data_IF_542011016741
#
_entry.id   IF_542011016741
#
_cell.length_a   1.000
_cell.length_b   1.000
_cell.length_c   1.000
_cell.angle_alpha   90.00
_cell.angle_beta   90.00
_cell.angle_gamma   90.00
#
_symmetry.space_group_name_H-M   'P 1'
#
loop_
_entity.id
_entity.type
_entity.pdbx_description
1 polymer ?
#
# COMPACT_ATOMS: atom_id res chain seq x y z
N UNK A 1 -1.81 18.97 18.99
CA UNK A 1 -0.37 18.11 19.67
C UNK A 1 -0.31 16.30 19.82
N UNK A 2 0.68 16.14 18.78
CA UNK A 2 1.29 14.55 18.79
C UNK A 2 1.14 14.29 20.09
N UNK A 3 1.02 13.06 20.75
CA UNK A 3 1.87 12.60 21.41
C UNK A 3 2.85 11.27 20.84
N UNK A 4 3.79 11.01 21.89
CA UNK A 4 5.06 9.65 21.06
C UNK A 4 4.52 8.52 20.61
N UNK A 5 3.15 8.12 20.55
CA UNK A 5 2.67 6.92 20.49
C UNK A 5 1.98 6.71 19.17
N UNK A 6 1.94 8.06 18.22
CA UNK A 6 1.17 8.30 17.33
C UNK A 6 -0.68 8.70 17.04
N UNK A 7 -0.60 8.87 18.43
CA UNK A 7 -1.96 9.62 18.54
C UNK A 7 -2.12 11.24 18.77
N UNK A 8 -3.03 11.59 18.64
CA UNK A 8 -3.80 12.89 18.58
C UNK A 8 -5.18 13.13 19.07
N UNK A 9 -4.70 14.35 19.64
CA UNK A 9 -6.53 14.79 19.95
C UNK A 9 -6.42 15.97 19.18
N UNK A 10 -7.83 16.20 18.76
CA UNK A 10 -8.36 17.24 18.29
C UNK A 10 -9.22 18.06 18.96
N UNK A 11 -9.70 19.10 18.76
CA UNK A 11 -10.42 20.12 20.02
C UNK A 11 -10.47 21.10 19.60
N UNK A 12 -11.76 21.29 19.24
CA UNK A 12 -12.66 22.47 18.95
C UNK A 12 -13.81 23.04 19.27
N UNK A 13 -13.36 24.62 19.49
CA UNK A 13 -14.12 25.31 20.71
C UNK A 13 -15.58 25.03 20.66
N UNK A 14 -16.44 25.61 21.39
CA UNK A 14 -17.91 25.45 21.37
C UNK A 14 -18.15 26.87 20.66
N UNK A 15 -19.55 26.50 19.75
CA UNK A 15 -19.93 27.95 18.85
C UNK A 15 -19.97 27.51 17.79
N UNK A 16 -21.06 27.66 16.90
CA UNK A 16 -21.43 28.11 15.75
C UNK A 16 -20.66 29.46 15.52
N UNK A 17 -20.07 29.83 14.72
CA UNK A 17 -19.67 31.15 14.20
C UNK A 17 -21.18 32.02 14.60
N UNK A 18 -21.59 32.51 15.64
CA UNK A 18 -22.86 33.48 15.40
C UNK A 18 -22.58 34.78 14.89
N UNK A 19 -22.61 34.97 13.25
CA UNK A 19 -22.84 35.52 12.27
C UNK A 19 -24.03 35.20 11.64
N UNK A 20 -25.38 36.29 11.48
CA UNK A 20 -26.63 35.86 10.54
C UNK A 20 -25.97 35.59 9.17
N UNK A 21 -25.10 35.44 9.11
CA UNK A 21 -24.41 34.95 7.62
C UNK A 21 -23.33 33.93 7.88
N UNK A 22 -22.94 32.77 8.21
CA UNK A 22 -21.75 32.38 8.26
C UNK A 22 -22.47 30.71 8.95
N UNK A 23 -23.31 30.31 8.07
CA UNK A 23 -23.99 28.85 8.40
C UNK A 23 -22.90 27.60 8.63
N UNK A 24 -21.33 27.90 8.68
CA UNK A 24 -20.58 26.47 8.91
C UNK A 24 -19.81 26.39 10.53
N UNK A 25 -19.76 25.15 10.76
CA UNK A 25 -19.95 24.69 11.92
C UNK A 25 -18.23 25.07 12.60
N UNK A 26 -17.66 25.54 13.41
CA UNK A 26 -16.15 25.49 13.87
C UNK A 26 -15.67 24.04 13.37
N UNK A 27 -14.48 24.33 12.92
CA UNK A 27 -13.64 23.10 12.51
C UNK A 27 -12.27 23.93 12.55
N UNK A 28 -11.72 22.43 13.07
CA UNK A 28 -9.84 22.23 12.92
C UNK A 28 -9.56 20.97 12.16
N UNK A 29 -8.72 21.11 11.02
CA UNK A 29 -7.76 20.08 10.14
C UNK A 29 -6.53 20.02 10.69
N UNK A 30 -6.19 18.64 10.74
CA UNK A 30 -5.30 17.69 11.37
C UNK A 30 -4.82 17.27 9.59
N UNK A 31 -3.80 18.00 9.43
CA UNK A 31 -2.64 17.07 8.03
C UNK A 31 -1.84 16.92 8.58
N UNK A 32 -1.51 15.31 7.78
CA UNK A 32 0.13 14.85 7.62
C UNK A 32 0.52 14.36 6.93
N UNK A 33 1.48 14.94 6.75
CA UNK A 33 2.29 14.90 4.92
C UNK A 33 3.62 13.87 5.43
N UNK A 34 3.94 13.03 4.51
CA UNK A 34 5.01 12.23 4.70
C UNK A 34 5.96 12.46 2.97
N UNK A 35 7.48 11.94 3.47
CA UNK A 35 7.96 12.56 2.50
C UNK A 35 8.42 11.40 1.49
N UNK A 36 7.68 9.73 1.90
CA UNK A 36 7.79 8.95 0.87
C UNK A 36 5.89 8.65 1.04
N UNK A 37 5.31 7.83 -0.34
CA UNK A 37 4.01 7.66 -0.04
C UNK A 37 4.18 6.37 1.09
N UNK A 38 3.26 6.10 2.00
CA UNK A 38 2.98 4.91 2.86
C UNK A 38 1.36 4.40 3.09
N UNK A 39 1.33 3.64 2.93
CA UNK A 39 -0.13 3.04 3.38
C UNK A 39 0.03 3.59 5.46
N UNK A 40 -1.11 4.45 5.41
CA UNK A 40 -1.73 4.03 6.85
C UNK A 40 -2.90 4.06 6.83
N UNK A 41 -3.02 4.23 8.45
CA UNK A 41 -4.89 3.80 8.92
C UNK A 41 -4.98 5.12 10.24
N UNK A 42 -5.55 5.44 10.49
CA UNK A 42 -6.89 5.73 11.62
C UNK A 42 -7.93 5.71 11.81
N UNK A 43 -7.51 5.03 13.42
CA UNK A 43 -7.91 4.83 14.19
C UNK A 43 -8.68 4.98 15.62
N UNK A 44 -10.08 5.39 16.07
CA UNK A 44 -10.23 5.89 17.31
C UNK A 44 -9.86 5.39 18.46
N UNK A 45 -9.02 5.93 19.49
CA UNK A 45 -8.59 4.72 20.88
C UNK A 45 -8.23 5.81 21.55
N UNK A 46 -8.11 4.88 23.11
CA UNK A 46 -7.67 5.70 24.46
C UNK A 46 -5.98 5.73 24.01
N UNK A 47 -5.69 7.08 24.54
CA UNK A 47 -4.59 7.14 24.89
C UNK A 47 -4.29 7.25 26.38
N UNK A 48 -2.78 7.11 27.03
CA UNK A 48 -3.55 7.42 28.82
C UNK A 48 -3.20 7.98 29.38
N UNK A 49 -3.62 9.52 28.53
CA UNK A 49 -3.99 10.44 29.22
C UNK A 49 -5.11 10.87 28.42
N UNK A 50 -6.25 10.63 27.93
CA UNK A 50 -7.69 10.79 26.98
C UNK A 50 -8.27 9.96 28.14
N UNK A 51 -9.34 11.32 28.78
CA UNK A 51 -10.27 11.25 29.01
C UNK A 51 -11.89 11.49 28.13
N UNK A 52 -11.17 12.12 26.92
CA UNK A 52 -12.07 12.69 25.80
C UNK A 52 -12.44 11.46 24.81
N UNK A 53 -13.96 12.03 24.63
CA UNK A 53 -15.17 10.98 24.49
C UNK A 53 -15.45 11.19 22.46
N UNK A 54 -15.43 10.43 21.75
CA UNK A 54 -15.93 10.87 20.29
C UNK A 54 -17.26 11.23 20.50
N UNK A 55 -17.80 12.86 20.00
CA UNK A 55 -18.78 13.21 20.51
C UNK A 55 -19.79 12.76 19.73
N UNK A 56 -21.23 13.15 19.95
CA UNK A 56 -22.68 12.67 19.09
C UNK A 56 -22.55 14.16 18.27
N UNK A 57 -22.61 15.10 19.03
CA UNK A 57 -22.30 16.29 18.35
C UNK A 57 -21.13 16.88 17.54
N UNK A 58 -20.36 15.76 16.83
CA UNK A 58 -19.39 16.21 15.63
C UNK A 58 -19.48 15.81 14.52
N UNK A 59 -18.84 15.82 13.16
CA UNK A 59 -19.15 15.71 12.18
C UNK A 59 -17.40 15.71 12.03
N UNK A 60 -16.73 14.39 11.22
CA UNK A 60 -15.29 14.18 10.58
C UNK A 60 -15.50 14.37 9.52
N UNK A 61 -14.35 14.66 8.76
CA UNK A 61 -14.12 14.32 7.11
C UNK A 61 -12.70 14.21 7.21
N UNK A 62 -12.51 13.16 6.46
CA UNK A 62 -11.16 12.01 6.26
C UNK A 62 -10.66 12.59 4.87
N UNK A 63 -9.68 12.77 4.78
CA UNK A 63 -9.13 13.33 3.27
C UNK A 63 -7.76 12.56 2.90
N UNK A 64 -7.94 12.12 2.12
CA UNK A 64 -6.29 11.45 1.33
C UNK A 64 -5.82 12.56 -0.24
N UNK A 65 -4.80 12.02 -0.66
CA UNK A 65 -4.71 12.74 -1.87
C UNK A 65 -5.66 12.50 -3.12
N UNK A 66 -5.67 13.13 -3.86
CA UNK A 66 -6.77 13.25 -4.78
C UNK A 66 -6.68 12.05 -5.80
N UNK A 67 -5.79 11.17 -6.25
CA UNK A 67 -5.75 10.01 -6.82
C UNK A 67 -5.84 8.92 -5.48
N UNK A 68 -6.03 8.70 -4.78
CA UNK A 68 -5.85 7.84 -3.62
C UNK A 68 -7.27 8.19 -2.85
N UNK A 69 -7.76 6.54 -2.55
CA UNK A 69 -9.10 6.39 -1.86
C UNK A 69 -8.26 6.23 -0.36
N UNK A 70 -9.57 6.04 0.39
CA UNK A 70 -9.43 5.68 1.73
C UNK A 70 -10.69 4.78 1.86
N UNK A 71 -10.70 3.85 2.40
CA UNK A 71 -11.65 2.83 2.96
C UNK A 71 -12.18 2.66 4.63
N UNK A 72 -12.78 3.02 4.65
CA UNK A 72 -13.44 3.10 5.88
C UNK A 72 -14.15 1.83 6.10
N UNK A 73 -13.85 0.77 7.27
CA UNK A 73 -14.40 -0.20 7.73
C UNK A 73 -15.43 0.27 9.09
N UNK A 74 -16.38 -0.40 9.11
CA UNK A 74 -17.52 0.02 9.99
C UNK A 74 -18.20 -0.90 10.35
N UNK A 75 -17.84 -2.45 11.10
CA UNK A 75 -18.20 -3.55 11.14
C UNK A 75 -19.37 -3.37 12.16
N UNK A 76 -20.00 -3.16 13.10
CA UNK A 76 -20.66 -2.26 14.03
C UNK A 76 -21.48 -1.53 13.84
N UNK A 77 -21.42 -0.80 12.87
CA UNK A 77 -22.61 0.38 11.91
C UNK A 77 -22.27 1.12 13.40
N UNK A 78 -21.60 1.81 13.85
CA UNK A 78 -20.43 2.59 15.02
C UNK A 78 -20.53 3.95 14.55
N UNK A 79 -20.35 4.10 12.90
CA UNK A 79 -20.98 5.80 12.15
C UNK A 79 -21.94 5.65 11.49
N UNK A 80 -22.37 6.97 11.09
CA UNK A 80 -23.36 7.22 10.07
C UNK A 80 -22.20 8.09 8.84
N UNK A 81 -22.12 7.14 7.84
CA UNK A 81 -21.49 7.76 6.28
C UNK A 81 -22.50 8.45 5.54
N UNK A 82 -21.84 9.74 5.07
CA UNK A 82 -22.31 10.26 3.84
C UNK A 82 -21.25 9.77 2.32
N UNK A 83 -22.22 9.01 1.75
CA UNK A 83 -21.75 8.34 0.41
C UNK A 83 -22.02 9.12 -0.99
N UNK A 84 -22.50 10.09 -0.70
CA UNK A 84 -22.95 11.05 -1.98
C UNK A 84 -22.71 12.23 -1.85
N UNK A 85 -22.33 12.74 -0.68
CA UNK A 85 -21.93 14.09 -0.67
C UNK A 85 -22.78 15.04 -0.39
N UNK A 86 -24.50 14.62 -0.06
CA UNK A 86 -25.39 15.70 -0.04
C UNK A 86 -25.73 16.35 1.42
N UNK A 87 -25.11 15.89 2.40
CA UNK A 87 -24.78 15.91 3.80
C UNK A 87 -26.12 15.23 4.81
N UNK A 88 -26.70 14.19 3.88
CA UNK A 88 -27.47 13.18 4.72
C UNK A 88 -26.74 12.27 4.74
N UNK A 89 -26.28 11.81 6.63
CA UNK A 89 -25.39 10.67 6.32
C UNK A 89 -26.37 9.46 7.04
N UNK A 90 -26.21 8.24 6.33
CA UNK A 90 -26.28 7.13 5.75
C UNK A 90 -26.09 5.96 7.09
N UNK A 91 -27.20 5.00 7.50
CA UNK A 91 -26.99 4.03 8.52
C UNK A 91 -26.40 2.83 7.70
N UNK A 92 -25.73 1.78 8.10
CA UNK A 92 -25.69 0.21 7.67
C UNK A 92 -24.49 0.42 6.79
N UNK A 93 -24.03 1.47 6.74
CA UNK A 93 -22.54 1.15 6.15
C UNK A 93 -21.22 0.35 6.35
N UNK A 94 -21.62 -0.74 6.33
CA UNK A 94 -19.89 -1.21 6.87
C UNK A 94 -18.49 -1.02 6.11
N UNK A 95 -18.34 -0.81 5.25
CA UNK A 95 -17.64 -0.38 4.47
C UNK A 95 -18.27 0.10 3.28
N UNK A 96 -16.88 1.23 3.01
CA UNK A 96 -16.96 2.14 2.27
C UNK A 96 -15.68 2.81 2.00
N UNK A 97 -15.69 3.52 -0.01
CA UNK A 97 -13.78 3.72 -0.29
C UNK A 97 -14.21 5.51 -0.72
N UNK A 98 -14.02 6.29 -0.81
CA UNK A 98 -13.69 7.28 -1.37
C UNK A 98 -12.11 8.09 -1.36
N UNK A 99 -12.22 9.50 -1.46
CA UNK A 99 -11.12 10.30 -1.80
C UNK A 99 -10.79 11.15 -0.71
N UNK A 100 -12.71 11.19 -0.20
CA UNK A 100 -12.65 12.07 1.13
C UNK A 100 -14.50 10.64 1.74
N UNK A 101 -13.91 10.70 3.18
CA UNK A 101 -15.23 10.18 4.07
C UNK A 101 -15.50 10.74 5.09
N UNK A 102 -16.88 11.92 4.69
CA UNK A 102 -17.78 12.06 5.89
C UNK A 102 -18.24 11.49 6.82
N UNK A 103 -18.09 11.37 8.28
CA UNK A 103 -19.06 10.56 9.05
C UNK A 103 -19.07 11.67 10.34
N UNK A 104 -20.27 10.88 10.88
CA UNK A 104 -20.35 11.20 12.62
C UNK A 104 -20.81 10.10 13.30
N UNK A 105 -20.95 10.04 14.46
CA UNK A 105 -21.73 8.81 15.61
C UNK A 105 -22.69 8.62 14.92
N UNK A 106 -23.10 7.18 14.83
CA UNK A 106 -24.65 6.49 14.69
C UNK A 106 -24.81 6.15 16.19
N UNK A 107 -24.98 7.22 16.91
CA UNK A 107 -25.52 7.19 18.77
C UNK A 107 -25.81 8.75 18.90
N UNK A 108 -26.97 8.71 19.85
CA UNK A 108 -27.27 10.25 20.33
C UNK A 108 -26.60 10.20 21.97
N UNK A 109 -25.34 9.87 21.94
CA UNK A 109 -24.54 9.48 23.16
C UNK A 109 -22.61 9.35 22.90
N UNK A 110 -22.16 10.05 23.19
CA UNK A 110 -20.57 10.42 23.25
C UNK A 110 -20.06 8.44 23.14
N UNK A 111 -18.91 8.39 22.46
CA UNK A 111 -18.75 7.02 22.00
C UNK A 111 -17.28 6.98 23.51
N UNK A 112 -17.28 6.44 24.46
CA UNK A 112 -16.60 5.89 25.31
C UNK A 112 -14.91 5.77 24.31
N UNK A 113 -13.88 6.30 25.01
CA UNK A 113 -12.37 6.21 24.05
C UNK A 113 -12.04 4.71 24.41
N UNK A 114 -11.11 4.13 23.05
CA UNK A 114 -11.09 2.86 22.85
C UNK A 114 -12.59 2.04 22.91
N UNK A 115 -13.31 2.41 22.44
CA UNK A 115 -14.47 1.39 22.00
C UNK A 115 -14.91 1.51 20.74
N UNK A 116 -13.99 1.75 19.67
CA UNK A 116 -14.72 1.89 18.58
C UNK A 116 -13.92 1.22 17.93
N UNK A 117 -14.39 0.30 16.96
CA UNK A 117 -14.20 -1.13 16.39
C UNK A 117 -14.18 -0.34 14.59
N UNK A 118 -14.14 0.73 14.10
CA UNK A 118 -14.37 1.31 13.31
C UNK A 118 -12.65 1.63 13.06
N UNK A 119 -12.14 1.67 11.68
CA UNK A 119 -11.03 2.27 11.36
C UNK A 119 -10.98 2.58 9.87
N UNK A 120 -10.26 3.25 9.45
CA UNK A 120 -9.95 4.36 8.34
C UNK A 120 -8.40 3.93 7.75
N UNK A 121 -8.74 3.29 6.74
CA UNK A 121 -7.56 2.98 5.68
C UNK A 121 -7.01 3.70 4.44
N UNK A 122 -5.91 3.59 4.00
CA UNK A 122 -5.56 4.55 3.07
C UNK A 122 -4.40 3.77 2.63
N UNK A 123 -4.02 3.54 1.17
CA UNK A 123 -3.08 2.88 0.51
C UNK A 123 -1.93 3.74 -0.16
N UNK A 124 -0.60 3.72 0.25
CA UNK A 124 0.51 4.43 -0.60
C UNK A 124 -0.13 6.33 -0.70
N UNK A 125 -0.54 6.80 0.53
CA UNK A 125 -0.61 8.18 0.51
C UNK A 125 0.74 9.32 0.89
N UNK A 126 0.22 10.67 0.28
CA UNK A 126 1.51 11.27 0.69
C UNK A 126 1.03 12.39 1.79
N UNK A 127 -0.13 12.29 1.60
CA UNK A 127 -0.74 13.15 2.71
C UNK A 127 -2.24 12.51 3.13
N UNK A 128 -3.12 12.57 4.84
CA UNK A 128 -3.97 12.60 5.06
C UNK A 128 -4.33 13.65 5.87
N UNK A 129 -5.37 13.69 6.10
CA UNK A 129 -6.11 14.67 7.00
C UNK A 129 -7.79 14.58 7.49
N UNK A 130 -7.56 14.77 8.84
CA UNK A 130 -9.28 15.09 9.60
C UNK A 130 -9.27 16.66 10.14
N UNK A 131 -10.45 16.82 9.77
CA UNK A 131 -11.21 17.75 9.95
C UNK A 131 -12.28 17.30 10.89
N UNK A 132 -11.72 17.79 12.29
CA UNK A 132 -13.24 17.86 12.94
C UNK A 132 -14.00 19.12 13.31
N UNK A 133 -15.32 19.20 13.45
CA UNK A 133 -16.23 20.06 13.05
C UNK A 133 -17.43 20.11 14.08
N UNK A 134 -17.27 20.84 15.18
CA UNK A 134 -17.99 20.73 16.49
C UNK A 134 -19.21 21.10 15.76
N UNK A 135 -20.62 20.76 16.24
CA UNK A 135 -21.72 21.31 15.80
C UNK A 135 -22.14 21.33 17.16
N UNK A 136 -21.79 21.38 18.31
CA UNK A 136 -22.38 21.82 19.74
C UNK A 136 -22.73 23.35 19.77
N UNK A 137 -23.50 24.69 20.37
CA UNK A 137 -23.14 25.62 20.10
C UNK A 137 -22.78 25.97 21.59
N UNK A 138 -22.97 24.93 22.19
CA UNK A 138 -22.88 25.47 24.03
C UNK A 138 -21.65 24.53 24.80
N UNK A 139 -20.80 23.53 23.79
CA UNK A 139 -19.46 22.37 24.54
C UNK A 139 -18.66 22.89 23.70
N UNK A 140 -16.99 22.81 24.16
CA UNK A 140 -16.36 21.81 23.34
C UNK A 140 -16.53 20.74 22.63
N UNK A 141 -15.92 20.44 21.72
CA UNK A 141 -15.71 19.08 21.50
C UNK A 141 -14.12 18.38 21.27
N UNK A 142 -14.02 17.51 22.28
CA UNK A 142 -12.30 16.77 21.46
C UNK A 142 -12.96 15.44 20.98
N UNK A 143 -11.91 15.16 20.60
CA UNK A 143 -11.56 13.36 19.99
C UNK A 143 -9.97 13.41 19.81
N UNK A 144 -9.62 11.80 20.49
CA UNK A 144 -8.22 11.13 20.20
C UNK A 144 -8.39 10.33 19.12
N UNK A 145 -7.23 10.48 18.23
CA UNK A 145 -7.15 9.42 17.18
C UNK A 145 -6.09 9.06 16.83
N UNK A 146 -5.42 8.09 16.32
CA UNK A 146 -4.23 7.49 16.64
C UNK A 146 -3.96 6.62 15.07
N UNK A 147 -3.10 7.94 14.28
CA UNK A 147 -2.22 6.93 12.89
C UNK A 147 -1.60 5.69 13.14
N UNK A 148 -1.78 4.45 12.42
CA UNK A 148 -0.19 3.75 12.32
C UNK A 148 -0.16 3.38 11.19
N UNK A 149 0.99 2.92 10.57
CA UNK A 149 1.17 2.56 9.26
C UNK A 149 0.51 0.69 9.44
N UNK A 150 -0.09 1.00 8.29
CA UNK A 150 -0.73 -0.37 7.62
C UNK A 150 0.25 -1.02 6.76
N UNK A 151 0.43 -1.89 7.18
CA UNK A 151 1.80 -2.61 6.72
C UNK A 151 0.25 -3.77 5.19
N UNK A 152 0.32 -3.30 4.23
CA UNK A 152 -0.45 -3.98 3.23
C UNK A 152 0.63 -4.67 2.67
N UNK A 153 0.88 -5.48 2.27
CA UNK A 153 2.14 -7.17 2.10
C UNK A 153 1.62 -6.13 0.51
N UNK A 154 2.81 -6.62 -0.54
CA UNK A 154 3.20 -5.98 -2.05
C UNK A 154 2.42 -7.54 -2.08
N UNK A 155 1.45 -6.96 -3.50
CA UNK A 155 1.24 -8.03 -4.72
C UNK A 155 1.44 -7.21 -5.78
N UNK A 156 2.34 -7.91 -6.61
CA UNK A 156 3.52 -7.32 -7.99
C UNK A 156 2.39 -7.85 -8.92
N UNK A 157 1.75 -8.75 -8.97
CA UNK A 157 1.36 -9.53 -10.06
C UNK A 157 -0.50 -9.01 -9.95
N UNK A 158 -1.16 -8.69 -8.82
CA UNK A 158 -2.45 -8.19 -8.92
C UNK A 158 -3.02 -9.81 -8.52
N UNK A 159 -2.67 -10.87 -8.37
CA UNK A 159 -3.57 -12.11 -8.56
C UNK A 159 -4.22 -12.38 -6.88
N UNK A 160 -4.12 -11.40 -5.80
CA UNK A 160 -4.52 -11.10 -4.43
C UNK A 160 -3.80 -12.53 -3.80
N UNK A 161 -2.60 -12.88 -3.93
CA UNK A 161 -1.61 -13.13 -2.97
C UNK A 161 -0.45 -12.51 -3.06
N UNK A 162 -0.04 -12.08 -1.43
CA UNK A 162 1.31 -11.16 -1.50
C UNK A 162 2.16 -11.83 -2.08
N UNK A 163 3.07 -10.73 -2.53
CA UNK A 163 4.95 -11.39 -2.54
C UNK A 163 5.36 -12.55 -1.77
N UNK A 164 5.08 -11.97 -0.38
CA UNK A 164 5.95 -13.02 0.59
C UNK A 164 5.09 -14.08 0.88
N UNK A 165 3.67 -14.20 0.47
CA UNK A 165 3.41 -15.63 0.51
C UNK A 165 2.73 -16.28 -0.73
N UNK A 166 3.47 -15.31 -2.10
CA UNK A 166 3.59 -16.30 -3.83
C UNK A 166 4.87 -17.19 -3.47
N UNK A 167 4.64 -17.52 -4.62
CA UNK A 167 5.88 -18.70 -5.42
C UNK A 167 6.09 -17.92 -6.50
N UNK A 168 5.39 -17.12 -7.71
CA UNK A 168 5.86 -16.68 -8.95
C UNK A 168 5.12 -15.11 -8.47
N UNK A 169 5.69 -14.28 -8.00
CA UNK A 169 5.61 -12.85 -7.74
C UNK A 169 5.19 -12.41 -8.76
N UNK A 170 5.46 -12.58 -9.62
CA UNK A 170 5.17 -11.54 -11.02
C UNK A 170 4.57 -12.42 -12.22
N UNK A 171 4.15 -13.62 -11.88
CA UNK A 171 3.27 -14.62 -12.41
C UNK A 171 3.59 -15.04 -13.67
N UNK A 172 5.26 -15.07 -14.34
CA UNK A 172 5.51 -15.09 -15.46
C UNK A 172 5.41 -16.41 -15.72
N UNK A 173 5.39 -17.30 -14.65
CA UNK A 173 5.46 -19.02 -15.02
C UNK A 173 7.25 -19.57 -14.42
N UNK A 174 8.08 -18.80 -13.68
CA UNK A 174 9.33 -19.06 -13.38
C UNK A 174 8.76 -18.76 -12.24
N UNK A 175 9.37 -19.84 -10.82
CA UNK A 175 9.36 -19.68 -9.74
C UNK A 175 10.46 -18.47 -8.73
N UNK A 176 9.95 -17.60 -8.06
CA UNK A 176 10.77 -16.81 -7.33
C UNK A 176 11.90 -17.49 -6.59
N UNK A 177 12.18 -18.58 -6.09
CA UNK A 177 12.73 -19.01 -5.73
C UNK A 177 14.24 -19.67 -6.77
N UNK A 178 13.67 -19.84 -7.71
CA UNK A 178 14.66 -20.01 -9.41
C UNK A 178 15.15 -18.67 -9.73
N UNK A 179 14.71 -17.87 -9.62
CA UNK A 179 14.55 -16.08 -10.25
C UNK A 179 15.75 -15.54 -9.07
N UNK A 180 15.49 -15.76 -8.17
CA UNK A 180 16.37 -14.84 -7.01
C UNK A 180 17.76 -15.51 -6.45
N UNK A 181 18.35 -16.87 -7.53
CA UNK A 181 19.57 -17.05 -6.99
C UNK A 181 20.00 -17.05 -8.73
N UNK A 182 21.66 -17.08 -8.94
CA UNK A 182 22.47 -17.82 -9.81
C UNK A 182 22.01 -18.81 -10.39
N UNK A 183 22.01 -20.01 -9.42
CA UNK A 183 22.17 -21.25 -10.33
C UNK A 183 20.68 -22.03 -9.72
N UNK A 184 19.63 -21.45 -8.71
CA UNK A 184 18.97 -22.34 -8.55
C UNK A 184 19.44 -23.77 -7.60
N UNK A 185 20.27 -23.80 -6.69
CA UNK A 185 20.49 -24.32 -5.89
C UNK A 185 20.59 -25.18 -4.71
N UNK A 186 19.69 -24.08 -4.14
CA UNK A 186 19.30 -23.64 -2.64
C UNK A 186 17.59 -23.75 -2.99
N UNK A 187 16.79 -25.07 -2.15
CA UNK A 187 15.59 -25.44 -2.23
C UNK A 187 14.82 -25.29 -1.40
N UNK A 188 14.18 -25.05 -1.10
CA UNK A 188 12.93 -24.66 0.00
C UNK A 188 12.99 -25.74 1.19
N UNK A 189 13.54 -26.02 2.07
CA UNK A 189 13.61 -26.88 3.40
C UNK A 189 12.07 -26.79 3.71
N UNK A 190 11.16 -26.03 3.58
CA UNK A 190 10.21 -25.21 4.94
C UNK A 190 10.30 -25.70 6.73
N UNK A 191 11.25 -25.36 6.62
CA UNK A 191 12.08 -25.59 8.21
C UNK A 191 12.58 -24.24 8.94
N UNK A 192 12.11 -23.11 9.45
CA UNK A 192 12.60 -21.96 10.21
C UNK A 192 12.90 -22.37 11.57
N UNK A 193 13.98 -23.03 11.56
CA UNK A 193 13.88 -23.69 13.60
C UNK A 193 14.48 -22.09 14.25
N UNK A 194 14.64 -21.37 14.13
CA UNK A 194 14.55 -20.11 14.72
C UNK A 194 13.63 -19.03 15.08
N UNK A 195 12.58 -19.38 14.24
CA UNK A 195 11.36 -18.54 14.02
C UNK A 195 11.70 -17.51 13.77
N UNK A 196 12.76 -16.82 12.83
CA UNK A 196 13.03 -15.70 12.53
C UNK A 196 11.99 -15.06 11.08
N UNK A 197 11.36 -15.85 10.49
CA UNK A 197 10.40 -15.85 9.23
C UNK A 197 11.61 -16.24 7.91
N UNK A 198 12.74 -16.60 8.08
CA UNK A 198 13.27 -16.86 6.74
C UNK A 198 13.55 -19.15 7.27
N UNK A 199 13.72 -19.40 5.89
CA UNK A 199 13.95 -21.10 5.54
C UNK A 199 15.42 -20.81 6.43
N UNK A 200 15.84 -22.14 6.83
CA UNK A 200 16.89 -22.49 7.26
C UNK A 200 17.88 -22.72 5.96
N UNK A 201 17.83 -22.99 4.90
CA UNK A 201 18.64 -23.26 3.61
C UNK A 201 18.81 -22.11 3.41
N UNK A 202 18.29 -20.45 3.42
CA UNK A 202 18.38 -19.64 3.23
C UNK A 202 19.50 -18.50 4.19
N UNK A 203 19.56 -19.09 5.01
CA UNK A 203 19.91 -18.50 6.24
C UNK A 203 21.59 -18.14 6.13
N UNK A 204 22.37 -16.97 6.38
CA UNK A 204 21.92 -16.00 7.27
C UNK A 204 20.85 -15.13 5.94
N UNK A 205 20.42 -15.55 5.06
CA UNK A 205 20.12 -14.46 3.73
C UNK A 205 20.79 -14.46 2.71
N UNK A 206 20.54 -13.98 1.49
CA UNK A 206 20.85 -13.80 -0.02
C UNK A 206 20.66 -12.38 -0.11
N UNK A 207 21.44 -11.59 -1.03
CA UNK A 207 20.90 -10.88 -2.04
C UNK A 207 20.07 -11.26 -3.26
N UNK A 208 18.82 -11.04 -3.54
CA UNK A 208 18.55 -11.90 -5.07
C UNK A 208 19.03 -11.50 -5.62
N UNK A 209 19.43 -11.72 -7.34
CA UNK A 209 19.31 -11.11 -8.62
C UNK A 209 18.59 -10.02 -9.10
N UNK A 210 19.55 -9.29 -9.83
CA UNK A 210 19.07 -8.51 -10.24
C UNK A 210 20.31 -8.27 -11.88
N UNK A 211 19.67 -9.21 -12.79
CA UNK A 211 20.25 -9.45 -14.25
C UNK A 211 20.91 -7.99 -14.86
N UNK A 212 20.02 -7.35 -15.32
CA UNK A 212 20.21 -5.95 -15.92
C UNK A 212 20.56 -5.03 -14.98
N UNK A 213 20.22 -4.86 -13.80
CA UNK A 213 20.98 -3.76 -13.03
C UNK A 213 19.70 -2.32 -13.13
N UNK A 214 18.33 -2.32 -13.70
CA UNK A 214 17.81 -1.34 -13.38
C UNK A 214 17.07 -0.96 -12.32
N UNK A 215 17.23 -2.01 -11.35
CA UNK A 215 16.66 -1.67 -9.85
C UNK A 215 15.63 -3.07 -9.21
N UNK A 216 14.97 -3.51 -10.26
CA UNK A 216 13.84 -4.35 -10.36
C UNK A 216 14.97 -5.75 -10.21
N UNK A 217 14.49 -6.77 -9.50
CA UNK A 217 15.03 -8.00 -8.95
C UNK A 217 14.23 -9.10 -9.83
N UNK A 218 15.49 -9.94 -10.72
CA UNK A 218 14.34 -11.28 -11.61
C UNK A 218 13.16 -11.60 -11.15
N UNK A 219 13.12 -12.21 -9.81
CA UNK A 219 11.61 -12.52 -9.62
C UNK A 219 10.32 -11.54 -9.64
N UNK A 220 10.75 -10.38 -9.29
CA UNK A 220 9.23 -9.49 -9.59
C UNK A 220 9.79 -8.47 -11.14
N UNK A 221 10.54 -9.02 -12.13
CA UNK A 221 10.58 -8.77 -13.56
C UNK A 221 10.55 -9.18 -14.56
N UNK A 222 9.18 -9.08 -15.39
CA UNK A 222 8.93 -9.92 -16.53
C UNK A 222 9.76 -9.98 -18.00
N UNK A 223 11.48 -9.54 -17.66
CA UNK A 223 11.98 -9.14 -18.93
C UNK A 223 13.74 -9.17 -18.11
N UNK A 224 13.94 -10.09 -17.72
CA UNK A 224 15.31 -9.99 -16.90
C UNK A 224 16.56 -9.23 -17.44
N UNK A 225 16.71 -9.78 -18.24
CA UNK A 225 17.73 -9.46 -19.09
C UNK A 225 17.74 -7.72 -19.97
N UNK A 226 15.92 -7.71 -19.91
CA UNK A 226 15.94 -6.71 -20.79
C UNK A 226 16.20 -6.29 -22.05
N UNK A 227 16.09 -7.70 -22.74
CA UNK A 227 16.84 -7.33 -23.93
C UNK A 227 15.02 -7.55 -25.27
N UNK A 228 13.72 -7.54 -24.26
CA UNK A 228 12.46 -7.13 -24.82
C UNK A 228 11.69 -8.60 -25.66
N UNK A 229 12.26 -9.82 -25.01
CA UNK A 229 11.53 -10.69 -24.64
C UNK A 229 11.12 -10.79 -23.24
N UNK A 230 9.85 -11.61 -22.80
CA UNK A 230 9.66 -11.71 -21.77
C UNK A 230 10.09 -13.18 -21.46
N UNK A 231 10.38 -12.82 -20.18
CA UNK A 231 10.97 -14.68 -19.12
C UNK A 231 10.01 -15.60 -19.36
N UNK A 232 8.68 -15.19 -19.29
CA UNK A 232 7.53 -16.31 -20.19
C UNK A 232 7.77 -16.94 -20.69
N UNK A 233 8.29 -16.22 -22.02
CA UNK A 233 9.25 -16.94 -23.46
C UNK A 233 10.06 -17.30 -23.56
N UNK A 234 11.17 -17.01 -23.03
CA UNK A 234 12.28 -17.75 -23.30
C UNK A 234 12.46 -18.92 -22.07
N UNK A 235 11.75 -18.69 -21.20
CA UNK A 235 11.69 -19.90 -19.67
C UNK A 235 12.81 -20.06 -19.44
N UNK A 236 12.93 -21.08 -18.11
CA UNK A 236 13.97 -20.69 -17.10
C UNK A 236 15.48 -22.66 -17.60
N UNK A 237 14.81 -22.64 -18.77
CA UNK A 237 15.96 -23.14 -19.61
C UNK A 237 17.19 -22.69 -19.87
N UNK A 238 18.17 -23.55 -20.35
CA UNK A 238 19.82 -23.18 -20.56
C UNK A 238 19.79 -24.45 -21.52
N UNK A 239 19.88 -23.50 -22.91
CA UNK A 239 20.10 -24.71 -23.93
C UNK A 239 20.75 -24.68 -24.46
N UNK A 240 22.07 -23.38 -24.51
CA UNK A 240 23.73 -23.99 -24.63
C UNK A 240 24.44 -24.24 -23.91
N UNK A 241 23.57 -24.89 -23.00
CA UNK A 241 24.69 -25.02 -21.22
C UNK A 241 25.64 -24.66 -20.82
N UNK A 242 25.73 -23.07 -21.13
CA UNK A 242 26.95 -22.35 -20.65
C UNK A 242 27.02 -22.39 -18.96
N UNK A 243 25.54 -22.42 -18.51
CA UNK A 243 25.09 -22.12 -17.25
C UNK A 243 24.37 -20.90 -16.92
N UNK A 244 24.05 -19.95 -17.89
CA UNK A 244 23.17 -19.14 -18.03
C UNK A 244 21.55 -19.52 -18.39
N UNK A 245 20.90 -19.22 -17.61
CA UNK A 245 19.31 -19.63 -18.05
C UNK A 245 18.78 -18.49 -19.26
N UNK A 246 18.19 -19.20 -20.08
CA UNK A 246 17.91 -18.40 -21.09
C UNK A 246 16.91 -16.88 -20.95
N UNK A 247 16.53 -16.93 -19.80
CA UNK A 247 15.48 -16.03 -19.19
C UNK A 247 16.30 -14.56 -18.61
N UNK A 248 17.67 -15.00 -18.71
CA UNK A 248 18.84 -14.15 -18.30
C UNK A 248 19.88 -13.97 -19.63
N UNK A 249 20.18 -14.56 -20.69
CA UNK A 249 21.00 -14.93 -21.83
C UNK A 249 20.73 -14.02 -22.92
N UNK A 250 21.59 -13.28 -23.45
CA UNK A 250 21.19 -12.35 -24.51
C UNK A 250 21.13 -13.12 -25.83
N UNK A 251 21.65 -14.46 -26.00
CA UNK A 251 22.32 -15.17 -27.06
C UNK A 251 22.26 -16.93 -26.52
N UNK A 252 21.04 -17.39 -26.47
CA UNK A 252 20.62 -18.46 -25.80
C UNK A 252 20.89 -19.64 -26.68
N UNK A 253 21.50 -19.69 -27.84
CA UNK A 253 21.87 -20.82 -28.35
C UNK A 253 23.83 -20.44 -28.88
N UNK A 254 24.31 -19.76 -28.23
CA UNK A 254 25.67 -18.88 -28.82
C UNK A 254 25.77 -19.12 -30.59
N UNK A 255 25.33 -18.56 -30.79
CA UNK A 255 25.40 -18.77 -32.34
C UNK A 255 25.78 -17.30 -32.91
N UNK A 256 26.20 -16.22 -31.93
CA UNK A 256 26.14 -15.14 -32.29
C UNK A 256 25.29 -14.34 -32.82
N UNK A 257 23.89 -14.28 -32.86
CA UNK A 257 23.04 -13.48 -33.14
C UNK A 257 22.21 -13.67 -31.91
N UNK A 258 22.01 -12.21 -31.73
CA UNK A 258 21.51 -12.02 -29.90
C UNK A 258 20.01 -12.63 -30.17
N UNK A 259 18.95 -13.16 -29.62
CA UNK A 259 17.90 -13.12 -29.31
C UNK A 259 16.81 -12.85 -30.03
N UNK A 260 16.90 -11.40 -29.43
CA UNK A 260 16.24 -10.00 -30.19
C UNK A 260 16.45 -9.81 -31.82
N UNK A 261 17.29 -10.09 -31.60
CA UNK A 261 17.46 -10.10 -33.73
C UNK A 261 17.27 -11.44 -33.93
N UNK A 262 17.14 -13.19 -33.93
CA UNK A 262 16.40 -13.94 -33.94
C UNK A 262 14.58 -13.58 -34.24
N UNK A 263 14.14 -12.74 -32.75
CA UNK A 263 12.72 -12.95 -32.47
C UNK A 263 12.08 -11.34 -33.95
N UNK A 264 13.50 -11.28 -34.59
CA UNK A 264 12.61 -10.38 -35.68
C UNK A 264 12.57 -9.11 -35.31
N UNK A 265 13.11 -8.55 -34.09
CA UNK A 265 13.24 -7.34 -33.78
C UNK A 265 14.88 -6.28 -34.26
N UNK A 266 14.70 -4.81 -33.91
CA UNK A 266 15.65 -4.38 -34.37
C UNK A 266 16.87 -3.92 -32.99
N UNK A 267 17.80 -4.55 -32.96
CA UNK A 267 19.18 -3.90 -31.64
C UNK A 267 19.55 -3.18 -32.52
N UNK A 268 19.52 -2.03 -32.59
CA UNK A 268 20.26 -0.94 -33.50
C UNK A 268 21.93 -0.41 -32.84
N UNK A 269 22.08 -1.02 -31.73
CA UNK A 269 23.59 -0.12 -31.43
C UNK A 269 23.95 -1.92 -31.02
N UNK A 270 23.50 -3.04 -31.42
CA UNK A 270 24.52 -4.31 -31.03
C UNK A 270 24.71 -4.86 -29.79
N UNK A 271 23.52 -4.22 -28.59
CA UNK A 271 23.99 -4.78 -27.13
C UNK A 271 23.48 -6.25 -27.36
N UNK A 272 22.99 -6.38 -28.08
CA UNK A 272 22.06 -7.79 -27.70
C UNK A 272 19.99 -7.40 -27.17
N UNK A 273 19.68 -6.15 -27.21
CA UNK A 273 18.71 -5.52 -26.57
C UNK A 273 17.82 -5.13 -27.59
N UNK A 274 16.58 -4.83 -27.20
CA UNK A 274 15.52 -3.79 -28.00
C UNK A 274 15.78 -2.86 -28.64
N UNK A 275 16.29 -1.89 -29.73
CA UNK A 275 16.25 -0.52 -30.02
C UNK A 275 17.80 0.02 -29.65
N UNK A 276 17.73 0.64 -29.25
CA UNK A 276 19.05 1.72 -28.84
C UNK A 276 19.29 2.48 -26.73
N UNK A 277 18.38 1.58 -26.43
CA UNK A 277 18.70 1.62 -24.94
C UNK A 277 18.01 0.87 -24.18
N UNK A 278 18.18 0.76 -22.94
CA UNK A 278 17.21 -0.67 -22.43
C UNK A 278 15.83 -0.62 -21.97
N UNK A 279 15.16 -0.56 -22.76
CA UNK A 279 13.70 -1.11 -22.71
C UNK A 279 13.14 -1.28 -21.04
N UNK A 280 12.79 0.29 -20.23
CA UNK A 280 12.52 -0.74 -18.32
C UNK A 280 11.09 -1.03 -18.87
N UNK A 281 10.88 -2.64 -18.78
CA UNK A 281 9.56 -2.75 -18.68
C UNK A 281 8.60 -2.93 -17.34
N UNK A 282 9.04 -1.87 -16.75
CA UNK A 282 8.20 -1.42 -15.02
C UNK A 282 6.89 -2.01 -15.19
N UNK A 283 6.73 -2.63 -14.00
CA UNK A 283 4.68 -3.00 -13.89
C UNK A 283 4.29 -1.78 -13.20
#
# INVERSE_FOLDING_TARGET
>A
IGNTDGSFITEVPAGKANSETNTEASGVTYKMTFAQPISVGLEYVTTANSSDLLNADAEYVINSDRDKTITVLNPDNQLLIDTNYDGIYETGITEYSSFEIRFRLNSTTSLAPGTGTFKFLTYLANTISITHKNLSDTLPNKSTFKFFANCIPKDSDLDGIPDQLDTDSDNDGILDTIEAQLNATILISNADTNSNGLDNEFEPGFTPIDTDLDGVVDYLDLDSDNDGIKDSVETENDLDLDGIRNYRDLDCDIDLCSDVIEAGFVDADNDGKFGTSPLTVDL
#
